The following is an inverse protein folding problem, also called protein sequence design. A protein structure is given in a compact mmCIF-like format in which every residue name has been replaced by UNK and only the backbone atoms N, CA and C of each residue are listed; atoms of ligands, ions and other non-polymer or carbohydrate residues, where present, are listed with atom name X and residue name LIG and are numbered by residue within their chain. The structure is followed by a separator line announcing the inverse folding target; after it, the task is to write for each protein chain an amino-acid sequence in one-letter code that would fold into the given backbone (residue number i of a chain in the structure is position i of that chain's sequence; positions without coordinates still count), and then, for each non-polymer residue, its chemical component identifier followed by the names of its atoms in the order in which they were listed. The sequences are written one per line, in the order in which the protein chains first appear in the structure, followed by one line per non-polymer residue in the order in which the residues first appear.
data_IF_416158002248
#
_entry.id   IF_416158002248
#
_cell.length_a   1.000
_cell.length_b   1.000
_cell.length_c   1.000
_cell.angle_alpha   90.00
_cell.angle_beta   90.00
_cell.angle_gamma   90.00
#
_symmetry.space_group_name_H-M   'P 1'
#
loop_
_entity.id
_entity.type
_entity.pdbx_description
1 polymer ?
#
# COMPACT_ATOMS: atom_id res chain seq x y z
N UNK A 1 13.43 -15.00 -16.90
CA UNK A 1 13.77 -13.63 -16.38
C UNK A 1 13.27 -12.65 -17.58
N UNK A 2 13.38 -12.34 -19.58
CA UNK A 2 13.01 -11.21 -19.42
C UNK A 2 11.65 -10.95 -19.72
N UNK A 3 10.43 -11.99 -19.67
CA UNK A 3 9.37 -11.62 -19.70
C UNK A 3 8.50 -11.23 -17.86
N UNK A 4 9.28 -11.56 -17.03
CA UNK A 4 8.74 -10.98 -15.47
C UNK A 4 9.54 -9.24 -15.80
N UNK A 5 10.50 -8.54 -16.36
CA UNK A 5 10.33 -7.65 -16.14
C UNK A 5 9.37 -6.66 -17.75
N UNK A 6 9.27 -7.58 -18.18
CA UNK A 6 8.36 -7.03 -19.22
C UNK A 6 7.15 -6.71 -18.60
N UNK A 7 6.44 -8.21 -18.08
CA UNK A 7 5.26 -7.80 -17.18
C UNK A 7 5.38 -6.74 -16.14
N UNK A 8 6.29 -6.78 -15.18
CA UNK A 8 6.44 -5.94 -14.39
C UNK A 8 6.53 -3.93 -15.06
N UNK A 9 6.94 -3.53 -16.07
CA UNK A 9 6.94 -2.32 -16.61
C UNK A 9 5.61 -2.16 -17.17
N UNK A 10 5.22 -3.37 -17.95
CA UNK A 10 4.07 -2.76 -18.47
C UNK A 10 2.75 -3.35 -17.30
N UNK A 11 2.76 -3.76 -16.07
CA UNK A 11 1.63 -4.07 -15.40
C UNK A 11 1.67 -2.68 -14.62
N UNK A 12 2.61 -2.25 -14.66
CA UNK A 12 3.18 -0.45 -13.81
C UNK A 12 2.80 0.46 -15.00
N UNK A 13 3.05 0.71 -16.15
CA UNK A 13 2.89 1.53 -17.26
C UNK A 13 0.87 1.42 -17.46
N UNK A 14 0.24 0.26 -16.95
CA UNK A 14 -0.85 0.54 -17.41
C UNK A 14 -1.47 0.01 -16.42
N UNK A 15 -1.70 -0.12 -14.77
CA UNK A 15 -2.20 -0.27 -14.25
C UNK A 15 -1.86 -0.35 -12.72
N UNK A 16 -0.69 1.08 -12.75
CA UNK A 16 -0.45 1.42 -11.62
C UNK A 16 -1.71 2.40 -10.93
N UNK A 17 -1.77 2.33 -9.98
CA UNK A 17 -2.73 3.22 -8.80
C UNK A 17 -1.51 4.48 -8.35
N UNK A 18 -1.39 5.39 -8.59
CA UNK A 18 -0.32 6.44 -7.78
C UNK A 18 -0.20 6.87 -6.14
N UNK A 19 0.65 6.49 -5.84
CA UNK A 19 1.23 6.89 -4.17
C UNK A 19 0.05 8.36 -4.00
N UNK A 20 -0.56 8.84 -2.92
CA UNK A 20 -0.89 9.88 -2.31
C UNK A 20 0.07 10.41 -0.86
N UNK A 21 1.01 11.44 -1.06
CA UNK A 21 1.71 11.77 -0.04
C UNK A 21 2.47 12.99 -0.47
N UNK A 22 1.93 14.29 -0.03
CA UNK A 22 2.26 15.63 -0.23
C UNK A 22 2.07 16.31 1.05
N UNK A 23 3.71 16.06 1.22
CA UNK A 23 4.10 16.95 2.48
C UNK A 23 3.73 16.04 3.91
N UNK A 24 3.62 14.65 3.56
CA UNK A 24 2.57 13.56 4.38
C UNK A 24 3.81 13.44 5.99
N UNK A 25 3.02 13.53 6.91
CA UNK A 25 4.18 13.32 8.04
C UNK A 25 3.68 11.99 8.62
N UNK A 26 2.36 11.32 8.33
CA UNK A 26 1.75 9.36 8.31
C UNK A 26 1.89 8.97 7.14
N UNK A 27 2.25 7.67 7.07
CA UNK A 27 2.42 7.24 5.38
C UNK A 27 2.10 5.79 5.63
N UNK A 28 1.05 5.27 5.19
CA UNK A 28 0.66 4.25 5.76
C UNK A 28 1.01 2.97 3.82
N UNK A 29 1.60 2.52 4.60
CA UNK A 29 1.73 1.55 3.51
C UNK A 29 1.02 0.26 3.11
N UNK A 30 0.47 -0.23 1.86
CA UNK A 30 -0.76 -1.30 1.68
C UNK A 30 0.27 -2.22 1.13
N UNK A 31 -0.81 -3.46 0.59
CA UNK A 31 -0.42 -4.86 -0.26
C UNK A 31 -0.17 -3.98 -1.73
N UNK A 32 -1.38 -3.73 -2.28
CA UNK A 32 -1.24 -3.74 -3.46
C UNK A 32 -2.99 -2.92 -4.18
N UNK A 33 -3.17 -2.34 -4.88
CA UNK A 33 -4.12 -1.67 -5.29
C UNK A 33 -5.38 -3.12 -5.97
N UNK A 34 -6.34 -2.81 -6.10
CA UNK A 34 -7.92 -3.74 -5.82
C UNK A 34 -8.39 -2.97 -7.30
N UNK A 35 -9.78 -3.77 -7.56
CA UNK A 35 -10.53 -3.50 -8.87
C UNK A 35 -11.30 -1.36 -8.34
N UNK A 36 -11.45 -1.26 -7.19
CA UNK A 36 -12.24 0.11 -7.03
C UNK A 36 -10.69 1.23 -6.87
N UNK A 37 -10.01 0.78 -6.69
CA UNK A 37 -8.45 1.96 -6.74
C UNK A 37 -8.17 1.99 -8.19
N UNK A 38 -8.06 0.84 -9.40
CA UNK A 38 -7.82 1.04 -10.31
C UNK A 38 -8.81 1.86 -11.14
N UNK A 39 -10.23 1.72 -10.78
CA UNK A 39 -11.45 2.38 -11.38
C UNK A 39 -11.12 3.89 -10.80
N UNK A 40 -11.04 4.62 -9.72
CA UNK A 40 -10.53 5.80 -9.05
C UNK A 40 -9.84 6.27 -9.25
N UNK A 41 -8.54 5.55 -9.63
CA UNK A 41 -7.17 5.85 -9.67
C UNK A 41 -6.46 6.67 -8.45
N UNK A 42 -7.27 5.72 -7.16
CA UNK A 42 -6.85 6.49 -6.07
C UNK A 42 -6.29 4.99 -5.18
N UNK A 43 -5.36 5.32 -4.27
CA UNK A 43 -5.29 3.92 -3.22
C UNK A 43 -6.57 3.49 -2.32
N UNK A 44 -7.01 3.00 -1.37
CA UNK A 44 -7.80 2.63 -0.72
C UNK A 44 -9.42 3.76 -0.88
N UNK A 45 -9.33 3.65 -2.47
CA UNK A 45 -11.21 3.82 -2.58
C UNK A 45 -11.70 3.06 -2.20
N UNK A 46 -11.94 1.56 -2.12
CA UNK A 46 -13.09 1.04 -1.53
C UNK A 46 -13.44 0.93 -0.53
N UNK A 47 -13.80 -0.61 0.06
CA UNK A 47 -14.74 -0.66 1.87
C UNK A 47 -13.39 -0.44 2.76
N UNK A 48 -12.08 -1.46 2.24
CA UNK A 48 -11.02 -0.91 3.33
C UNK A 48 -10.94 0.48 3.92
N UNK A 49 -10.65 0.99 2.31
CA UNK A 49 -10.07 2.65 2.79
C UNK A 49 -10.87 3.53 3.45
N UNK A 50 -13.00 2.95 3.42
CA UNK A 50 -13.72 3.65 3.89
C UNK A 50 -13.71 2.72 5.57
N UNK A 51 -13.55 2.01 5.96
CA UNK A 51 -13.36 1.06 6.61
C UNK A 51 -11.97 2.01 8.24
N UNK A 52 -11.58 2.23 7.19
CA UNK A 52 -9.82 2.70 7.84
C UNK A 52 -9.94 3.85 8.26
N UNK A 53 -10.75 4.93 7.55
CA UNK A 53 -11.41 6.47 7.61
C UNK A 53 -12.10 6.35 8.54
N UNK A 54 -12.87 5.32 8.88
CA UNK A 54 -14.10 5.57 10.09
C UNK A 54 -13.16 5.57 11.31
N UNK A 55 -12.41 4.43 11.67
CA UNK A 55 -11.88 4.35 12.10
C UNK A 55 -11.05 5.29 13.34
N UNK A 56 -9.91 6.14 12.15
CA UNK A 56 -9.04 7.16 12.14
C UNK A 56 -9.49 8.38 12.61
N UNK A 57 -11.17 8.66 12.27
CA UNK A 57 -11.37 9.96 12.00
C UNK A 57 -12.76 9.89 13.18
N UNK A 58 -13.21 9.06 13.56
CA UNK A 58 -13.96 8.77 14.48
C UNK A 58 -15.79 8.98 13.26
N UNK A 59 -15.71 9.09 12.41
CA UNK A 59 -16.64 9.48 11.91
C UNK A 59 -17.39 8.73 10.96
N UNK A 60 -18.96 8.33 10.74
CA UNK A 60 -19.41 7.03 9.85
C UNK A 60 -19.63 7.52 8.53
N UNK A 61 -19.66 8.54 7.93
CA UNK A 61 -20.53 9.41 7.00
C UNK A 61 -18.78 9.93 6.19
N UNK A 62 -17.88 9.27 6.31
CA UNK A 62 -16.74 9.77 5.92
C UNK A 62 -16.66 8.44 4.11
N UNK A 63 -15.68 9.68 3.31
CA UNK A 63 -15.20 9.17 1.74
C UNK A 63 -14.34 7.94 2.40
N UNK A 64 -13.72 6.93 1.67
CA UNK A 64 -13.00 6.40 1.91
C UNK A 64 -11.74 7.07 1.79
N UNK A 65 -10.32 6.36 2.30
CA UNK A 65 -9.29 7.32 2.94
C UNK A 65 -8.59 7.65 1.76
N UNK A 66 -8.59 7.43 0.59
CA UNK A 66 -7.78 7.73 -0.47
C UNK A 66 -8.89 8.42 -1.40
N UNK A 67 -10.02 8.57 -1.44
CA UNK A 67 -10.96 9.57 -2.08
C UNK A 67 -10.78 10.70 -1.09
N UNK A 68 -10.85 10.68 0.07
CA UNK A 68 -10.72 12.06 1.30
C UNK A 68 -9.36 12.35 0.82
N UNK A 69 -8.35 11.93 1.10
CA UNK A 69 -6.82 12.67 0.58
C UNK A 69 -6.89 13.36 -1.05
N UNK A 70 -6.99 12.15 -1.90
CA UNK A 70 -7.11 13.25 -3.02
C UNK A 70 -8.11 14.41 -2.69
N UNK A 71 -9.10 14.06 -2.48
CA UNK A 71 -10.00 15.33 -2.15
C UNK A 71 -9.53 16.48 -1.49
N UNK A 72 -8.60 16.62 -0.62
CA UNK A 72 -7.71 17.19 -0.15
C UNK A 72 -6.34 17.75 -0.86
N UNK A 73 -5.82 16.98 -1.52
CA UNK A 73 -4.61 17.27 -2.31
C UNK A 73 -5.42 18.18 -3.29
N UNK A 74 -6.18 17.69 -4.47
CA UNK A 74 -6.69 18.61 -4.90
C UNK A 74 -7.10 19.72 -5.18
N UNK A 75 -7.55 20.51 -3.97
CA UNK A 75 -8.23 21.29 -3.05
C UNK A 75 -6.99 22.11 -2.59
N UNK A 76 -6.07 21.73 -2.97
CA UNK A 76 -4.27 22.55 -1.80
C UNK A 76 -3.87 22.05 -0.63
N UNK A 77 -4.70 21.49 -0.09
CA UNK A 77 -4.63 21.63 1.37
C UNK A 77 -3.79 20.37 1.77
N UNK A 78 -2.58 20.97 2.83
CA UNK A 78 -1.87 19.72 3.27
C UNK A 78 -2.60 18.83 4.42
N UNK A 79 -2.27 17.67 4.05
CA UNK A 79 -2.65 16.20 5.02
C UNK A 79 -1.65 15.99 5.58
N UNK A 80 -1.78 15.46 7.02
CA UNK A 80 -0.92 14.92 7.74
C UNK A 80 -0.56 13.22 7.04
N UNK A 81 -1.59 12.56 6.58
CA UNK A 81 -1.79 11.51 6.44
C UNK A 81 -1.03 11.56 4.35
N UNK A 82 -0.43 10.51 4.59
CA UNK A 82 0.05 9.76 2.77
C UNK A 82 -0.44 8.66 2.93
N UNK A 83 -0.26 7.76 1.78
CA UNK A 83 -0.44 6.21 0.97
C UNK A 83 0.46 6.00 0.15
N UNK A 84 1.01 4.61 0.27
CA UNK A 84 1.97 4.28 -0.56
C UNK A 84 1.72 2.89 -0.70
N UNK A 85 1.94 2.08 -1.77
CA UNK A 85 1.43 0.95 -1.87
C UNK A 85 2.95 0.17 -1.97
N UNK A 86 3.04 -0.89 -1.44
CA UNK A 86 4.48 -1.61 -2.11
C UNK A 86 4.58 -2.10 -3.36
N UNK A 87 3.17 -2.41 -3.90
CA UNK A 87 3.04 -2.66 -5.33
C UNK A 87 2.33 -1.87 -6.06
N UNK A 88 2.92 -0.94 -6.93
CA UNK A 88 1.73 0.30 -7.48
C UNK A 88 0.65 -0.21 -8.44
N UNK A 89 0.34 -1.49 -8.85
CA UNK A 89 -0.20 -2.37 -9.52
C UNK A 89 -0.91 -3.83 -8.96
N UNK A 90 -1.66 -4.06 -9.24
CA UNK A 90 -2.64 -5.07 -8.69
C UNK A 90 -1.64 -6.52 -8.76
N UNK A 91 -1.74 -7.32 -7.67
CA UNK A 91 -0.77 -8.50 -7.61
C UNK A 91 -2.11 -9.62 -7.81
N UNK A 92 -2.80 -9.33 -7.69
CA UNK A 92 -4.23 -10.52 -8.19
C UNK A 92 -5.17 -10.38 -9.11
N UNK A 93 -4.65 -11.82 -9.95
CA UNK A 93 -5.04 -11.27 -11.53
C UNK A 93 -6.89 -10.79 -11.10
N UNK A 94 -7.31 -11.33 -10.69
CA UNK A 94 -9.01 -10.96 -10.50
C UNK A 94 -9.05 -9.20 -10.58
N UNK A 95 -8.24 -8.80 -10.01
CA UNK A 95 -8.07 -7.17 -10.61
C UNK A 95 -7.55 -6.28 -11.79
N UNK A 96 -7.20 -7.41 -12.39
CA UNK A 96 -7.01 -6.61 -13.98
C UNK A 96 -8.54 -6.96 -14.76
N UNK A 97 -8.94 -5.67 -15.07
CA UNK A 97 -10.01 -5.51 -16.22
C UNK A 97 -10.03 -6.27 -17.45
N UNK A 98 -8.83 -6.35 -18.12
CA UNK A 98 -8.23 -6.75 -19.49
C UNK A 98 -8.04 -8.39 -19.56
N UNK A 99 -8.72 -8.61 -20.50
CA UNK A 99 -8.67 -10.60 -20.45
C UNK A 99 -7.90 -10.68 -21.16
N UNK A 100 -7.30 -10.00 -22.32
CA UNK A 100 -5.66 -10.11 -23.40
C UNK A 100 -4.61 -9.88 -22.40
N UNK A 101 -4.91 -9.04 -21.59
CA UNK A 101 -3.45 -8.71 -20.65
C UNK A 101 -3.33 -10.32 -19.76
N UNK A 102 -4.48 -10.62 -19.18
CA UNK A 102 -4.43 -11.36 -18.07
C UNK A 102 -4.25 -13.25 -18.97
N UNK A 103 -4.30 -13.23 -19.81
CA UNK A 103 -3.83 -14.21 -20.98
C UNK A 103 -2.71 -14.52 -21.85
N UNK A 104 -1.98 -13.12 -22.22
CA UNK A 104 -0.41 -12.83 -22.30
C UNK A 104 0.12 -12.98 -21.02
N UNK A 105 0.16 -12.43 -19.84
CA UNK A 105 1.34 -12.69 -18.66
C UNK A 105 0.46 -13.49 -17.64
N UNK A 106 -0.16 -14.86 -18.02
CA UNK A 106 -1.20 -15.53 -17.01
C UNK A 106 0.16 -16.19 -15.66
N UNK A 107 1.40 -16.73 -16.43
CA UNK A 107 1.98 -17.18 -15.64
C UNK A 107 2.89 -15.85 -15.03
N UNK A 108 3.07 -15.14 -14.74
CA UNK A 108 3.82 -13.71 -14.03
C UNK A 108 3.07 -13.55 -12.77
N UNK A 109 1.50 -13.30 -13.75
CA UNK A 109 0.10 -13.14 -12.30
C UNK A 109 0.16 -14.45 -11.51
N UNK A 110 0.26 -15.39 -11.96
CA UNK A 110 0.46 -16.39 -10.72
C UNK A 110 1.29 -16.39 -9.67
N UNK A 111 2.93 -16.16 -10.82
CA UNK A 111 4.39 -15.54 -9.89
C UNK A 111 3.63 -14.70 -8.86
N UNK A 112 2.97 -13.36 -9.21
CA UNK A 112 2.76 -12.43 -8.72
C UNK A 112 2.05 -12.37 -6.89
N UNK A 113 0.70 -13.68 -7.56
CA UNK A 113 -0.10 -14.01 -6.60
C UNK A 113 0.25 -14.93 -5.88
N UNK A 114 1.18 -15.51 -5.63
CA UNK A 114 2.49 -16.96 -5.09
C UNK A 114 3.21 -15.95 -4.07
N UNK A 115 3.78 -14.25 -4.55
CA UNK A 115 4.45 -13.75 -4.41
C UNK A 115 3.66 -13.17 -2.94
N UNK A 116 2.07 -12.61 -3.01
CA UNK A 116 1.58 -12.17 -2.33
C UNK A 116 0.77 -12.81 -1.05
N UNK A 117 0.78 -14.40 -1.14
CA UNK A 117 0.48 -14.82 -0.15
C UNK A 117 1.67 -15.79 0.68
N UNK A 118 3.21 -15.29 -0.18
CA UNK A 118 3.85 -16.09 0.95
C UNK A 118 4.34 -14.90 2.11
N UNK A 119 4.33 -16.28 3.02
CA UNK A 119 6.08 -15.32 3.87
C UNK A 119 7.44 -15.14 3.91
N UNK A 120 7.79 -16.31 3.18
CA UNK A 120 9.26 -16.08 2.62
C UNK A 120 9.85 -14.81 1.84
N UNK A 121 10.72 -14.34 2.89
CA UNK A 121 11.55 -13.17 2.49
C UNK A 121 12.69 -13.78 1.00
N UNK A 122 13.00 -14.85 0.91
CA UNK A 122 13.92 -15.04 0.07
C UNK A 122 13.04 -16.50 -0.98
N UNK A 123 12.98 -16.49 -2.23
CA UNK A 123 12.67 -17.39 -3.24
C UNK A 123 13.93 -17.89 -3.93
N UNK A 124 13.63 -19.47 -3.91
CA UNK A 124 14.71 -20.85 -4.00
C UNK A 124 14.58 -20.24 -6.15
N UNK A 125 13.12 -20.01 -6.38
CA UNK A 125 12.66 -19.90 -7.60
C UNK A 125 13.13 -18.69 -8.36
N UNK A 126 13.97 -18.54 -9.44
CA UNK A 126 14.53 -17.13 -10.26
C UNK A 126 13.56 -16.18 -10.28
N UNK A 127 12.37 -16.75 -10.89
CA UNK A 127 10.97 -15.64 -11.20
C UNK A 127 10.86 -14.81 -10.44
N UNK A 128 10.59 -15.83 -9.32
CA UNK A 128 9.91 -15.08 -8.04
C UNK A 128 10.96 -14.24 -7.11
N UNK A 129 12.03 -14.99 -7.27
CA UNK A 129 13.53 -13.80 -6.55
C UNK A 129 13.19 -12.90 -7.61
N UNK A 130 13.36 -12.60 -8.82
CA UNK A 130 13.58 -11.53 -9.93
C UNK A 130 11.88 -10.98 -9.39
N UNK A 131 11.19 -11.05 -9.50
CA UNK A 131 9.86 -10.19 -9.28
C UNK A 131 9.89 -9.97 -7.85
N UNK A 132 10.49 -10.68 -6.59
CA UNK A 132 10.70 -10.07 -5.49
C UNK A 132 11.80 -8.64 -5.35
N UNK A 133 12.62 -8.50 -6.24
CA UNK A 133 13.62 -7.92 -6.57
C UNK A 133 13.41 -6.77 -7.05
N UNK A 134 12.48 -6.55 -7.89
CA UNK A 134 11.91 -5.94 -8.77
C UNK A 134 11.27 -4.78 -7.78
N UNK A 135 10.31 -5.46 -7.32
CA UNK A 135 8.67 -4.70 -6.40
C UNK A 135 9.42 -4.19 -5.34
N UNK A 136 10.62 -4.73 -4.19
CA UNK A 136 11.65 -4.37 -3.12
C UNK A 136 11.95 -2.67 -3.28
N UNK A 137 12.96 -3.24 -4.86
CA UNK A 137 13.66 -2.12 -5.57
C UNK A 137 12.58 -0.51 -5.85
N UNK A 138 11.50 -1.30 -6.50
CA UNK A 138 10.76 0.22 -6.92
C UNK A 138 10.02 0.64 -6.12
N UNK A 139 9.36 -0.13 -4.44
CA UNK A 139 8.88 0.10 -3.31
C UNK A 139 9.65 1.28 -2.73
N UNK A 140 11.11 0.54 -2.63
CA UNK A 140 11.92 1.96 -2.25
C UNK A 140 12.49 3.44 -2.63
N UNK A 141 11.91 3.10 -3.66
CA UNK A 141 12.46 4.47 -4.79
C UNK A 141 11.41 5.00 -4.31
N UNK A 142 9.86 4.61 -4.44
CA UNK A 142 8.82 5.48 -4.37
C UNK A 142 8.47 5.91 -2.70
N UNK A 143 9.09 5.13 -1.83
CA UNK A 143 8.90 5.43 -0.69
C UNK A 143 10.11 6.87 -0.52
N UNK A 144 11.43 6.14 -0.35
CA UNK A 144 11.90 7.57 -0.66
C UNK A 144 11.87 9.20 -1.17
N UNK A 145 10.83 8.73 -2.17
CA UNK A 145 10.52 10.12 -3.11
C UNK A 145 9.59 10.87 -2.47
N UNK A 146 8.73 10.12 -1.17
CA UNK A 146 7.93 10.08 -0.46
C UNK A 146 7.10 10.80 0.38
N UNK A 147 8.91 9.81 1.86
CA UNK A 147 9.15 10.51 2.83
C UNK A 147 9.77 11.71 3.44
N UNK A 148 9.69 12.31 4.45
CA UNK A 148 10.86 12.81 5.12
C UNK A 148 11.35 12.27 5.97
N UNK A 149 12.88 13.10 6.88
CA UNK A 149 13.34 12.45 7.78
C UNK A 149 12.66 12.01 9.21
N UNK A 150 11.39 13.00 9.36
CA UNK A 150 10.56 12.70 10.32
C UNK A 150 9.33 11.99 10.15
N UNK A 151 9.11 11.40 8.89
CA UNK A 151 8.14 10.76 8.64
C UNK A 151 7.66 9.36 9.98
N UNK A 152 6.35 9.17 9.89
CA UNK A 152 6.23 7.64 10.30
C UNK A 152 5.85 6.95 9.43
N UNK A 153 6.50 5.95 9.60
CA UNK A 153 5.67 4.92 8.56
C UNK A 153 4.55 3.70 9.21
N UNK A 154 3.63 3.42 8.57
CA UNK A 154 2.39 2.44 9.03
C UNK A 154 2.43 1.30 8.23
N UNK A 155 3.02 0.32 8.20
CA UNK A 155 2.57 -1.32 7.54
C UNK A 155 1.45 -1.39 8.16
N UNK A 156 0.72 -1.32 7.39
CA UNK A 156 -0.82 -2.12 7.65
C UNK A 156 -1.08 -3.66 7.00
N UNK A 157 -0.82 -4.35 7.86
CA UNK A 157 -0.90 -6.42 7.49
C UNK A 157 0.42 -6.74 6.81
N UNK A 158 0.32 -7.89 7.23
CA UNK A 158 1.88 -8.53 7.53
C UNK A 158 2.33 -8.82 5.88
N UNK A 159 1.55 -8.57 4.73
CA UNK A 159 2.12 -8.31 3.26
C UNK A 159 3.66 -6.85 3.69
N UNK A 160 2.65 -5.88 3.80
CA UNK A 160 3.48 -4.28 4.28
C UNK A 160 4.49 -4.67 5.25
N UNK A 161 4.16 -5.13 6.04
CA UNK A 161 5.71 -5.29 7.14
C UNK A 161 6.27 -6.10 6.49
N UNK A 162 6.46 -7.24 6.28
CA UNK A 162 7.37 -8.53 5.05
C UNK A 162 8.33 -7.23 4.46
N UNK A 163 7.61 -6.38 3.89
CA UNK A 163 8.18 -5.67 2.35
C UNK A 163 8.85 -4.55 3.28
N UNK A 164 8.25 -3.25 3.94
CA UNK A 164 8.96 -2.67 5.02
C UNK A 164 10.38 -3.09 6.22
N UNK A 165 9.82 -4.43 6.31
CA UNK A 165 11.10 -5.13 6.97
C UNK A 165 12.56 -5.43 5.82
N UNK A 166 12.53 -5.60 5.07
CA UNK A 166 13.39 -5.81 3.31
C UNK A 166 13.61 -4.54 2.91
N UNK A 167 13.29 -3.45 3.52
CA UNK A 167 14.18 -2.00 2.88
C UNK A 167 15.44 -2.20 3.77
N UNK A 168 16.51 -1.39 2.89
CA UNK A 168 18.07 -1.30 3.17
C UNK A 168 17.96 -0.31 3.98
N UNK A 169 17.15 0.90 4.11
CA UNK A 169 16.78 2.15 5.39
C UNK A 169 16.07 1.60 6.30
N UNK A 170 15.68 0.57 6.67
CA UNK A 170 14.79 0.28 7.49
C UNK A 170 15.00 0.39 8.97
N UNK A 171 16.17 0.44 9.33
CA UNK A 171 16.85 1.03 10.49
C UNK A 171 16.50 2.24 10.67
N UNK A 172 16.58 3.16 9.92
CA UNK A 172 16.19 4.54 9.93
C UNK A 172 14.82 4.89 10.06
N UNK A 173 13.72 3.94 10.21
CA UNK A 173 12.62 4.37 10.10
C UNK A 173 11.81 4.65 11.39
N UNK A 174 10.94 5.44 10.96
CA UNK A 174 9.95 5.46 12.56
C UNK A 174 8.74 4.89 12.17
N UNK A 175 9.06 3.90 12.17
CA UNK A 175 7.46 2.63 12.29
C UNK A 175 6.54 1.98 13.59
N UNK A 176 5.50 2.59 13.37
CA UNK A 176 4.39 1.79 13.85
C UNK A 176 3.91 0.67 13.40
N UNK A 177 4.28 -0.81 14.47
CA UNK A 177 4.26 -1.84 13.99
C UNK A 177 2.86 -2.48 14.24
N UNK A 178 2.76 -3.40 13.88
CA UNK A 178 1.26 -4.44 14.19
C UNK A 178 -0.25 -3.82 13.75
N UNK A 179 -0.51 -2.71 12.67
CA UNK A 179 -1.64 -1.90 12.34
C UNK A 179 -2.10 -3.63 11.59
N UNK A 180 -2.86 -3.68 11.89
CA UNK A 180 -3.33 -4.63 10.71
C UNK A 180 -4.06 -3.88 8.97
N UNK A 181 -4.08 -5.08 8.08
CA UNK A 181 -4.64 -4.51 7.28
C UNK A 181 -6.23 -4.04 7.20
N UNK A 182 -6.92 -3.27 6.36
CA UNK A 182 -8.29 -2.49 6.83
C UNK A 182 -9.05 -3.06 6.10
N UNK A 183 -9.03 -4.38 5.25
CA UNK A 183 -9.84 -5.17 4.87
C UNK A 183 -10.60 -5.93 6.14
N UNK A 184 -11.61 -6.55 5.89
CA UNK A 184 -12.62 -7.05 6.80
C UNK A 184 -12.87 -6.53 8.11
N UNK A 185 -13.10 -5.48 7.98
CA UNK A 185 -13.20 -4.21 9.06
C UNK A 185 -12.15 -4.47 9.66
N UNK A 186 -10.81 -4.76 9.93
CA UNK A 186 -9.74 -5.72 10.27
C UNK A 186 -9.42 -4.14 12.17
N UNK A 187 -9.64 -3.40 11.49
CA UNK A 187 -9.45 -1.80 11.89
C UNK A 187 -10.18 -1.88 13.53
N UNK A 188 -11.37 -2.20 13.38
CA UNK A 188 -12.50 -2.26 14.33
C UNK A 188 -12.46 -3.30 15.37
N UNK A 189 -11.39 -4.50 15.14
CA UNK A 189 -11.43 -5.65 16.18
C UNK A 189 -10.83 -5.55 17.23
N UNK A 190 -11.46 -5.80 18.16
CA UNK A 190 -10.64 -5.42 19.73
C UNK A 190 -9.69 -5.70 19.81
N UNK A 191 -8.74 -6.77 19.42
CA UNK A 191 -7.16 -6.89 19.39
C UNK A 191 -6.60 -5.78 18.50
N UNK A 192 -6.63 -5.55 18.03
CA UNK A 192 -6.30 -3.82 17.64
C UNK A 192 -6.25 -2.53 17.90
N UNK A 193 -7.66 -2.45 19.24
CA UNK A 193 -7.38 -1.06 19.53
C UNK A 193 -6.53 0.00 20.01
N UNK A 194 -5.50 -1.01 20.36
CA UNK A 194 -4.32 0.03 21.87
C UNK A 194 -3.25 0.27 20.17
N UNK A 195 -3.24 -0.25 19.48
CA UNK A 195 -2.09 -0.02 17.99
C UNK A 195 -2.94 1.00 17.20
N UNK A 196 -4.51 0.40 17.16
CA UNK A 196 -5.42 1.74 16.76
C UNK A 196 -5.29 3.34 17.32
N UNK A 197 -5.37 3.01 18.88
CA UNK A 197 -5.15 4.28 19.36
C UNK A 197 -3.83 4.92 19.41
N UNK A 198 -3.00 4.26 19.69
CA UNK A 198 -1.48 5.07 18.79
C UNK A 198 -1.28 5.51 17.40
N UNK A 199 -1.94 4.73 16.85
CA UNK A 199 -1.85 5.43 14.98
C UNK A 199 -2.65 7.41 15.48
N UNK A 200 -4.14 7.14 16.21
CA UNK A 200 -4.34 8.48 16.11
C UNK A 200 -3.96 9.35 16.90
N UNK A 201 -3.22 9.09 18.29
CA UNK A 201 -3.02 9.47 19.36
C UNK A 201 -1.22 10.70 18.56
N UNK A 202 -0.65 9.86 17.50
CA UNK A 202 0.23 10.76 16.32
C UNK A 202 -0.11 12.31 15.90
N UNK A 203 -1.48 11.84 14.98
CA UNK A 203 -2.17 13.02 15.11
C UNK A 203 -2.54 14.10 15.92
N UNK A 204 -2.97 13.96 16.43
CA UNK A 204 -3.13 15.04 18.18
C UNK A 204 -2.03 15.26 18.76
N UNK A 205 -1.05 14.73 18.64
CA UNK A 205 0.26 15.57 18.93
C UNK A 205 0.96 16.94 18.51
N UNK A 206 0.56 16.95 17.08
CA UNK A 206 1.15 17.74 16.21
C UNK A 206 -0.38 18.90 16.39
N UNK A 207 -1.26 18.82 16.30
CA UNK A 207 -2.39 19.80 16.52
C UNK A 207 -2.81 20.38 17.73
N UNK A 208 -1.86 20.35 18.88
CA UNK A 208 -1.73 21.46 20.18
C UNK A 208 -0.38 21.70 20.11
#
# INVERSE_FOLDING_TARGET
MLRIKEFFEKAKASYSVPDIARDSKMIFILESPHKEELKAGVPLAGLSGRSMARELFLQEDILPMGKYLKQITENNKQTFYGIVNVCPFPLQQSAYPEKQFIQKFKGELEIAEAIRKSTANQFKDENKALFNKLLIHDFQDRLKRTMEDDSIIVPCGKFAEKYVNQLAMRDKLNIIKGVPHPSYNSWSRERYRDVIQIVRDQDKKRTS
#
